data_IF_301363148528
#
_entry.id   IF_301363148528
#
_cell.length_a   1.000
_cell.length_b   1.000
_cell.length_c   1.000
_cell.angle_alpha   90.00
_cell.angle_beta   90.00
_cell.angle_gamma   90.00
#
_symmetry.space_group_name_H-M   'P 1'
#
loop_
_entity.id
_entity.type
_entity.pdbx_description
1 polymer ?
#
# COMPACT_ATOMS: atom_id res chain seq x y z
N UNK A 1 112.13 13.83 -1.69
CA UNK A 1 111.69 14.08 -0.41
C UNK A 1 110.50 14.35 -0.92
N UNK A 2 109.37 13.68 -0.49
CA UNK A 2 108.10 14.38 -0.03
C UNK A 2 106.75 14.59 -0.79
N UNK A 3 106.26 13.57 -1.45
CA UNK A 3 105.05 13.39 -2.05
C UNK A 3 104.23 13.63 -1.49
N UNK A 4 102.97 14.45 -1.52
CA UNK A 4 101.38 14.90 -1.01
C UNK A 4 100.22 15.00 -2.15
N UNK A 5 100.02 13.22 -2.26
CA UNK A 5 98.54 13.07 -2.70
C UNK A 5 97.20 13.64 -2.31
N UNK A 6 96.87 14.17 -3.00
CA UNK A 6 95.16 15.15 -3.00
C UNK A 6 94.92 14.18 -3.33
N UNK A 7 93.70 13.69 -2.44
CA UNK A 7 92.51 12.80 -3.06
C UNK A 7 90.83 13.76 -2.94
N UNK A 8 90.92 13.51 -4.00
CA UNK A 8 89.68 13.86 -4.38
C UNK A 8 88.46 13.42 -4.38
N UNK A 9 87.23 13.70 -2.82
CA UNK A 9 85.98 13.24 -2.99
C UNK A 9 85.44 13.53 -3.61
N UNK A 10 84.48 12.63 -4.33
CA UNK A 10 83.24 13.22 -5.09
C UNK A 10 82.21 12.47 -4.20
N UNK A 11 81.20 13.73 -3.98
CA UNK A 11 80.11 13.54 -3.52
C UNK A 11 78.56 13.56 -4.52
N UNK A 12 78.62 11.99 -4.66
CA UNK A 12 77.33 11.76 -5.37
C UNK A 12 75.99 11.53 -4.58
N UNK A 13 75.25 13.15 -5.25
CA UNK A 13 73.82 13.50 -4.60
C UNK A 13 72.91 12.62 -5.29
N UNK A 14 72.26 11.28 -4.42
CA UNK A 14 71.14 10.74 -4.42
C UNK A 14 69.97 10.72 -4.34
N UNK A 15 68.79 11.69 -5.69
CA UNK A 15 67.97 12.60 -5.48
C UNK A 15 66.81 11.37 -5.07
N UNK A 16 66.02 11.06 -4.28
CA UNK A 16 65.53 10.26 -4.00
C UNK A 16 63.55 11.13 -4.22
N UNK A 17 63.43 10.58 -5.46
CA UNK A 17 61.79 11.08 -6.27
C UNK A 17 61.21 10.05 -5.41
N UNK A 18 60.67 10.84 -4.01
CA UNK A 18 59.49 9.99 -3.39
C UNK A 18 58.06 10.11 -4.12
N UNK A 19 57.69 9.20 -5.22
CA UNK A 19 56.09 9.40 -5.71
C UNK A 19 55.30 8.97 -4.60
N UNK A 20 54.59 10.22 -3.95
CA UNK A 20 53.14 10.12 -3.40
C UNK A 20 52.24 9.75 -3.91
N UNK A 21 51.83 8.47 -3.90
CA UNK A 21 50.41 8.28 -5.04
C UNK A 21 49.64 8.46 -3.79
N UNK A 22 48.99 9.68 -4.04
CA UNK A 22 47.04 9.98 -3.23
C UNK A 22 46.38 9.37 -4.31
N UNK A 23 46.00 7.75 -3.79
CA UNK A 23 44.92 7.45 -3.64
C UNK A 23 44.02 8.41 -3.34
N UNK A 24 43.21 9.18 -4.24
CA UNK A 24 41.92 9.60 -4.23
C UNK A 24 40.80 8.59 -4.06
N UNK A 25 40.33 8.11 -2.85
CA UNK A 25 39.43 8.06 -2.83
C UNK A 25 38.18 8.68 -2.77
N UNK A 26 37.62 8.47 -4.20
CA UNK A 26 36.31 9.04 -4.59
C UNK A 26 35.14 8.76 -3.50
N UNK A 27 35.05 9.03 -2.94
CA UNK A 27 33.31 9.36 -2.19
C UNK A 27 32.77 9.75 -2.84
N UNK A 28 31.90 8.56 -3.69
CA UNK A 28 30.78 8.46 -3.87
C UNK A 28 29.67 9.40 -3.19
N UNK A 29 29.67 10.65 -3.38
CA UNK A 29 28.13 11.08 -2.88
C UNK A 29 26.86 10.40 -2.80
N UNK A 30 26.68 9.52 -1.96
CA UNK A 30 25.19 8.88 -2.10
C UNK A 30 24.13 9.75 -2.00
N UNK A 31 23.70 10.66 -3.59
CA UNK A 31 22.72 11.22 -4.26
C UNK A 31 21.34 10.54 -2.98
N UNK A 32 20.86 11.67 -2.55
CA UNK A 32 19.60 11.63 -1.77
C UNK A 32 18.81 10.95 -2.34
N UNK A 33 18.71 9.33 -2.23
CA UNK A 33 17.76 8.56 -2.82
C UNK A 33 16.45 9.79 -2.90
N UNK A 34 15.27 9.13 -3.86
CA UNK A 34 14.43 10.02 -4.22
C UNK A 34 13.28 9.70 -3.51
N UNK A 35 12.43 10.16 -2.57
CA UNK A 35 11.31 9.29 -1.81
C UNK A 35 10.14 8.88 -2.39
N UNK A 36 10.26 7.60 -2.17
CA UNK A 36 8.76 6.83 -3.12
C UNK A 36 7.60 7.94 -3.46
N UNK A 37 7.12 7.57 -4.33
CA UNK A 37 5.94 8.11 -4.67
C UNK A 37 4.84 7.32 -4.60
N UNK A 38 3.99 6.91 -4.06
CA UNK A 38 2.60 6.96 -3.70
C UNK A 38 1.41 7.55 -4.41
N UNK A 39 0.28 6.84 -5.33
CA UNK A 39 -0.62 7.40 -5.81
C UNK A 39 -2.02 6.72 -5.36
N UNK A 40 -2.53 7.62 -4.69
CA UNK A 40 -3.69 6.87 -4.15
C UNK A 40 -4.77 7.30 -5.14
N UNK A 41 -5.58 6.34 -5.36
CA UNK A 41 -6.35 6.39 -6.66
C UNK A 41 -7.84 5.80 -5.87
N UNK A 42 -8.36 7.16 -6.03
CA UNK A 42 -10.07 7.01 -4.86
C UNK A 42 -10.95 6.90 -5.89
N UNK A 43 -12.18 6.27 -5.23
CA UNK A 43 -13.20 6.42 -6.33
C UNK A 43 -14.62 5.61 -5.51
N UNK A 44 -14.18 5.96 -4.41
CA UNK A 44 -15.68 5.02 -3.00
C UNK A 44 -16.72 6.16 -2.96
N UNK A 45 -17.91 5.68 -3.24
CA UNK A 45 -18.51 6.97 -3.05
C UNK A 45 -19.54 6.57 -2.49
N UNK A 46 -19.12 5.56 -1.03
CA UNK A 46 -20.02 5.28 -0.05
C UNK A 46 -18.97 5.70 1.15
N UNK A 47 -17.79 5.11 1.23
CA UNK A 47 -17.38 5.12 2.72
C UNK A 47 -16.08 6.60 2.80
N UNK A 48 -16.11 7.59 1.81
CA UNK A 48 -15.13 8.73 1.95
C UNK A 48 -13.99 8.46 1.70
N UNK A 49 -13.58 7.49 1.18
CA UNK A 49 -11.75 7.62 0.83
C UNK A 49 -11.33 8.46 0.21
N UNK A 50 -12.42 9.40 -0.59
CA UNK A 50 -11.31 10.76 -1.32
C UNK A 50 -11.29 11.83 0.00
N UNK A 51 -12.06 11.54 0.78
CA UNK A 51 -11.56 12.43 2.05
C UNK A 51 -10.72 11.94 3.07
N UNK A 52 -10.71 10.51 3.45
CA UNK A 52 -9.51 9.77 4.03
C UNK A 52 -8.68 9.39 3.80
N UNK A 53 -8.29 9.21 2.81
CA UNK A 53 -7.04 8.93 2.03
C UNK A 53 -6.24 10.29 1.91
N UNK A 54 -6.51 11.32 1.49
CA UNK A 54 -5.80 12.62 1.49
C UNK A 54 -5.27 12.63 3.20
N UNK A 55 -5.56 12.41 3.96
CA UNK A 55 -4.90 12.87 5.42
C UNK A 55 -4.05 11.13 5.21
N UNK A 56 -4.31 10.70 5.67
CA UNK A 56 -3.38 9.45 5.23
C UNK A 56 -1.65 9.77 4.51
N UNK A 57 -2.23 10.21 2.90
CA UNK A 57 -1.18 11.00 2.46
C UNK A 57 -0.39 12.07 2.86
N UNK A 58 -1.09 12.88 3.37
CA UNK A 58 -0.05 13.81 4.26
C UNK A 58 0.24 13.44 5.28
N UNK A 59 -0.12 12.40 5.93
CA UNK A 59 0.97 11.74 6.99
C UNK A 59 2.12 11.05 6.74
N UNK A 60 1.91 9.99 5.84
CA UNK A 60 2.88 9.94 4.96
C UNK A 60 4.23 10.66 4.17
N UNK A 61 4.00 11.68 3.84
CA UNK A 61 4.87 12.88 3.54
C UNK A 61 5.26 13.07 4.56
N UNK A 62 4.79 13.97 5.61
CA UNK A 62 4.89 14.40 6.59
C UNK A 62 6.09 13.90 7.43
N UNK A 63 5.63 12.38 8.23
CA UNK A 63 6.33 12.12 8.88
C UNK A 63 6.94 10.89 8.15
N UNK A 64 6.82 10.04 7.35
CA UNK A 64 7.32 8.89 6.79
C UNK A 64 8.11 8.48 5.65
N UNK A 65 8.76 10.07 4.89
CA UNK A 65 9.17 10.04 4.08
C UNK A 65 8.79 9.63 2.48
N UNK A 66 7.12 9.46 2.35
CA UNK A 66 7.15 9.16 1.19
C UNK A 66 6.73 10.55 0.18
N UNK A 67 6.25 10.60 -1.03
CA UNK A 67 5.91 11.71 -1.76
C UNK A 67 4.22 11.15 -2.04
N UNK A 68 3.68 11.92 -2.07
CA UNK A 68 2.12 11.47 -2.54
C UNK A 68 1.12 12.00 -3.39
N UNK A 69 0.41 11.45 -4.27
CA UNK A 69 -0.46 11.83 -5.41
C UNK A 69 -1.59 11.18 -4.67
N UNK A 70 -2.77 12.33 -4.86
CA UNK A 70 -4.33 11.45 -4.51
C UNK A 70 -4.90 12.07 -5.44
N UNK A 71 -5.42 11.00 -6.33
CA UNK A 71 -6.58 11.12 -7.81
C UNK A 71 -8.11 10.82 -6.97
N UNK A 72 -8.94 11.56 -7.38
CA UNK A 72 -10.64 11.67 -7.11
C UNK A 72 -11.75 11.27 -8.61
N UNK A 73 -12.72 10.89 -8.12
CA UNK A 73 -13.75 10.83 -9.27
C UNK A 73 -14.13 12.55 -9.34
N UNK A 74 -14.48 12.45 -10.76
CA UNK A 74 -14.54 13.90 -11.19
C UNK A 74 -15.64 13.75 -12.14
N UNK A 75 -16.96 14.50 -11.84
CA UNK A 75 -16.74 16.37 -11.28
C UNK A 75 -16.94 15.76 -10.00
N UNK A 76 -17.58 15.03 -9.56
CA UNK A 76 -17.57 14.57 -7.68
C UNK A 76 -17.80 13.36 -7.28
N UNK A 77 -17.69 13.24 -6.11
CA UNK A 77 -17.40 11.44 -5.53
C UNK A 77 -18.45 10.61 -5.88
N UNK A 78 -19.56 11.02 -6.33
CA UNK A 78 -20.40 10.02 -7.23
C UNK A 78 -20.21 9.79 -9.06
N UNK A 79 -19.44 10.66 -9.38
CA UNK A 79 -18.93 10.28 -10.69
C UNK A 79 -17.98 8.90 -10.47
N UNK A 80 -18.97 7.79 -11.40
CA UNK A 80 -18.31 6.54 -11.67
C UNK A 80 -17.44 6.63 -12.95
N UNK A 81 -17.36 7.62 -13.96
CA UNK A 81 -16.79 6.89 -15.33
C UNK A 81 -15.62 7.84 -15.53
N UNK A 82 -15.47 8.90 -14.38
CA UNK A 82 -13.87 9.52 -14.74
C UNK A 82 -13.19 9.79 -13.10
N UNK A 83 -11.45 9.13 -13.10
CA UNK A 83 -10.53 9.86 -12.29
C UNK A 83 -9.26 10.04 -13.17
N UNK A 84 -9.47 11.93 -13.30
CA UNK A 84 -8.71 12.53 -14.26
C UNK A 84 -7.02 12.53 -13.26
N UNK A 85 -6.38 12.28 -13.96
CA UNK A 85 -4.52 12.09 -12.85
C UNK A 85 -4.15 11.02 -13.48
N UNK A 86 -4.83 9.92 -13.90
CA UNK A 86 -4.12 8.22 -13.54
C UNK A 86 -2.77 8.09 -14.36
N UNK A 87 -2.64 9.21 -15.32
CA UNK A 87 -1.55 8.91 -15.51
C UNK A 87 0.41 8.94 -14.94
N UNK A 88 0.00 9.66 -13.66
CA UNK A 88 0.81 9.98 -11.96
C UNK A 88 1.12 8.19 -11.88
N UNK A 89 0.65 7.23 -12.41
CA UNK A 89 0.27 5.77 -12.06
C UNK A 89 1.62 5.25 -12.73
N UNK A 90 2.41 6.02 -14.11
CA UNK A 90 3.29 5.68 -14.52
C UNK A 90 4.40 5.50 -13.84
N UNK A 91 4.52 7.07 -13.44
CA UNK A 91 5.53 7.48 -12.09
C UNK A 91 5.16 7.03 -10.80
N UNK A 92 4.38 5.86 -10.23
CA UNK A 92 4.22 5.61 -8.80
C UNK A 92 5.15 4.99 -8.99
N UNK A 93 5.52 4.57 -7.55
CA UNK A 93 6.72 3.57 -6.66
C UNK A 93 5.38 2.64 -6.05
N UNK A 94 4.52 3.13 -5.79
CA UNK A 94 3.00 2.10 -5.00
C UNK A 94 1.83 3.05 -5.72
N UNK A 95 0.79 2.00 -5.44
CA UNK A 95 -0.58 2.19 -5.67
C UNK A 95 -1.76 2.01 -4.59
N UNK A 96 -2.56 2.78 -4.10
CA UNK A 96 -3.46 2.90 -3.28
C UNK A 96 -4.68 2.49 -3.74
N UNK A 97 -5.56 1.34 -4.03
CA UNK A 97 -6.83 2.06 -4.54
C UNK A 97 -8.39 1.46 -3.82
N UNK A 98 -8.49 2.46 -3.82
CA UNK A 98 -9.98 2.46 -2.31
C UNK A 98 -11.28 2.64 -3.65
N UNK A 99 -11.80 1.41 -4.46
CA UNK A 99 -13.00 2.34 -5.32
C UNK A 99 -14.01 1.12 -5.65
N UNK A 100 -15.12 1.70 -5.93
CA UNK A 100 -16.55 1.08 -6.10
C UNK A 100 -17.53 1.26 -7.17
N UNK A 101 -17.25 0.23 -7.97
CA UNK A 101 -18.47 0.51 -9.13
C UNK A 101 -18.24 1.35 -10.36
N UNK A 102 -16.82 1.51 -10.42
CA UNK A 102 -16.24 2.37 -11.67
C UNK A 102 -16.68 1.94 -13.09
N UNK A 103 -17.05 2.61 -14.11
CA UNK A 103 -17.16 2.38 -15.17
C UNK A 103 -16.57 3.53 -16.12
N UNK A 104 -14.81 3.61 -16.00
CA UNK A 104 -14.05 4.17 -16.52
C UNK A 104 -13.47 3.91 -17.96
N UNK A 105 -13.36 5.29 -18.57
CA UNK A 105 -13.33 4.56 -19.94
C UNK A 105 -11.94 3.80 -20.24
N UNK A 106 -12.16 3.17 -21.64
CA UNK A 106 -11.18 2.17 -21.86
C UNK A 106 -9.32 2.97 -21.89
N UNK A 107 -9.50 4.04 -21.88
CA UNK A 107 -7.61 4.50 -21.80
C UNK A 107 -7.46 4.87 -20.16
N UNK A 108 -8.39 5.19 -19.49
CA UNK A 108 -8.10 5.30 -17.99
C UNK A 108 -7.99 3.65 -17.44
N UNK A 109 -8.80 2.90 -17.97
CA UNK A 109 -8.45 1.43 -17.83
C UNK A 109 -7.12 0.99 -18.05
N UNK A 110 -6.51 1.58 -19.04
CA UNK A 110 -5.52 0.79 -19.95
C UNK A 110 -4.51 1.34 -18.94
N UNK A 111 -4.71 2.65 -18.09
CA UNK A 111 -3.20 3.16 -17.56
C UNK A 111 -3.34 2.38 -16.22
N UNK A 112 -4.29 2.06 -15.65
CA UNK A 112 -4.11 0.73 -14.24
C UNK A 112 -3.69 -0.27 -14.83
N UNK A 113 -4.25 -0.76 -15.81
CA UNK A 113 -3.46 -2.12 -16.75
C UNK A 113 -2.70 -1.87 -16.53
N UNK A 114 -1.57 -0.51 -17.17
CA UNK A 114 -0.11 -0.75 -17.16
C UNK A 114 0.82 -0.66 -15.93
N UNK A 115 0.35 -0.39 -15.33
CA UNK A 115 0.69 -0.22 -13.64
C UNK A 115 0.67 -1.27 -13.36
N UNK A 116 -0.46 -2.50 -13.64
CA UNK A 116 -0.10 -3.68 -13.01
C UNK A 116 0.40 -4.64 -13.72
N UNK A 117 1.04 -4.15 -15.04
CA UNK A 117 2.18 -4.93 -15.35
C UNK A 117 3.11 -4.79 -14.84
N UNK A 118 3.74 -3.40 -14.13
CA UNK A 118 4.94 -3.38 -13.72
C UNK A 118 5.22 -3.87 -12.52
N UNK A 119 4.10 -4.82 -11.89
CA UNK A 119 4.88 -6.12 -10.59
C UNK A 119 4.79 -4.89 -9.27
N UNK A 120 4.42 -3.69 -9.95
CA UNK A 120 4.69 -2.77 -8.15
C UNK A 120 4.03 -2.90 -7.55
N UNK A 121 3.91 -2.51 -6.08
CA UNK A 121 3.28 -3.17 -4.66
C UNK A 121 2.17 -2.35 -5.16
N UNK A 122 0.83 -2.72 -4.32
CA UNK A 122 -0.10 -2.07 -3.98
C UNK A 122 -0.92 -2.10 -2.52
N UNK A 123 -1.65 -1.60 -2.27
CA UNK A 123 -2.74 -1.59 -1.20
C UNK A 123 -4.17 -1.28 -1.96
N UNK A 124 -5.10 -1.97 -1.28
CA UNK A 124 -5.81 -2.19 -1.30
C UNK A 124 -7.33 -2.10 -0.42
N UNK A 125 -8.31 -1.31 0.04
CA UNK A 125 -9.25 -0.62 0.75
C UNK A 125 -11.01 -1.50 0.48
N UNK A 126 -10.90 -2.35 1.26
CA UNK A 126 -13.15 -2.19 1.50
C UNK A 126 -13.94 -2.86 -0.17
N UNK A 127 -14.01 -1.67 -0.67
CA UNK A 127 -15.16 -1.70 -1.80
C UNK A 127 -13.82 -1.94 -2.96
N UNK A 128 -13.01 -1.86 -3.09
CA UNK A 128 -12.04 -2.32 -4.08
C UNK A 128 -12.24 -3.87 -4.81
N UNK A 129 -13.19 -4.58 -3.90
CA UNK A 129 -13.38 -6.20 -4.03
C UNK A 129 -14.29 -5.66 -5.30
N UNK A 130 -15.04 -5.10 -5.53
CA UNK A 130 -15.76 -4.75 -6.30
C UNK A 130 -16.13 -2.90 -6.94
N UNK A 131 -14.63 -2.69 -7.38
CA UNK A 131 -13.96 -1.51 -7.77
C UNK A 131 -14.99 -1.00 -9.83
N UNK A 132 -14.96 -2.32 -10.10
CA UNK A 132 -15.93 -1.81 -11.39
C UNK A 132 -16.78 -2.58 -11.15
N UNK A 133 -18.22 -2.02 -12.12
CA UNK A 133 -19.29 -2.52 -12.16
C UNK A 133 -19.71 -1.86 -14.00
N UNK A 134 -18.73 -2.50 -14.60
CA UNK A 134 -19.60 -2.47 -16.41
C UNK A 134 -20.60 -3.58 -16.75
N UNK A 135 -21.34 -3.68 -17.50
CA UNK A 135 -22.69 -4.11 -17.79
C UNK A 135 -22.41 -5.23 -17.97
N UNK A 136 -22.80 -6.31 -18.33
CA UNK A 136 -23.02 -7.89 -19.11
C UNK A 136 -22.71 -7.21 -20.62
N UNK A 137 -21.19 -8.03 -21.22
CA UNK A 137 -21.18 -8.24 -22.66
C UNK A 137 -20.45 -6.41 -22.83
N UNK A 138 -19.51 -5.75 -21.94
CA UNK A 138 -19.38 -4.68 -22.55
C UNK A 138 -17.51 -5.11 -22.53
N UNK A 139 -17.29 -4.71 -23.07
CA UNK A 139 -15.60 -5.14 -23.66
C UNK A 139 -14.82 -4.98 -22.50
N UNK A 140 -15.22 -4.19 -21.50
CA UNK A 140 -14.43 -4.46 -20.48
C UNK A 140 -14.92 -5.06 -18.99
N UNK A 141 -16.12 -5.73 -19.00
CA UNK A 141 -16.82 -5.91 -18.21
C UNK A 141 -15.41 -7.32 -17.02
N UNK A 142 -14.74 -7.79 -17.90
CA UNK A 142 -13.24 -8.11 -17.24
C UNK A 142 -13.33 -7.77 -15.89
N UNK A 143 -13.43 -6.53 -16.07
CA UNK A 143 -12.46 -5.45 -15.16
C UNK A 143 -13.21 -5.55 -13.94
N UNK A 144 -14.56 -6.30 -13.91
CA UNK A 144 -15.89 -6.36 -12.48
C UNK A 144 -15.19 -7.62 -11.45
N UNK A 145 -13.78 -8.11 -11.97
CA UNK A 145 -12.89 -9.15 -11.10
C UNK A 145 -12.03 -8.14 -10.38
N UNK A 146 -11.76 -7.12 -10.56
CA UNK A 146 -10.51 -6.09 -10.38
C UNK A 146 -10.42 -6.66 -8.87
N UNK A 147 -11.05 -6.55 -7.98
CA UNK A 147 -10.60 -7.74 -6.49
C UNK A 147 -10.00 -8.94 -6.95
N UNK A 148 -10.32 -9.76 -7.14
CA UNK A 148 -9.82 -10.77 -7.36
C UNK A 148 -8.06 -10.67 -8.06
N UNK A 149 -7.81 -10.33 -9.10
CA UNK A 149 -6.89 -10.39 -9.70
C UNK A 149 -6.12 -9.43 -9.20
N UNK A 150 -6.16 -8.39 -8.83
CA UNK A 150 -5.44 -7.58 -8.44
C UNK A 150 -5.14 -7.47 -6.70
N UNK A 151 -5.76 -8.02 -6.09
CA UNK A 151 -5.98 -8.41 -4.54
C UNK A 151 -6.45 -9.69 -3.59
N UNK A 152 -6.34 -10.78 -4.45
CA UNK A 152 -6.97 -12.13 -4.09
C UNK A 152 -8.44 -12.19 -3.11
N UNK A 153 -8.90 -11.11 -3.29
CA UNK A 153 -10.04 -10.55 -2.97
C UNK A 153 -11.65 -11.36 -3.57
N UNK A 154 -12.72 -11.47 -3.19
CA UNK A 154 -13.76 -11.79 -3.89
C UNK A 154 -14.31 -10.86 -5.36
N UNK A 155 -14.58 -11.50 -6.34
CA UNK A 155 -14.73 -10.53 -7.53
C UNK A 155 -16.51 -9.35 -7.49
N UNK A 156 -16.49 -8.67 -7.49
CA UNK A 156 -18.00 -8.14 -7.28
C UNK A 156 -18.81 -7.98 -6.23
N UNK A 157 -20.30 -8.32 -6.57
CA UNK A 157 -20.83 -7.84 -5.26
C UNK A 157 -21.94 -9.13 -5.32
N UNK A 158 -22.76 -10.00 -4.25
CA UNK A 158 -23.49 -10.44 -4.54
C UNK A 158 -23.35 -11.70 -5.37
N UNK A 159 -24.13 -12.16 -5.92
CA UNK A 159 -24.16 -13.56 -6.71
C UNK A 159 -23.69 -14.93 -6.25
N UNK A 160 -22.97 -15.95 -7.15
CA UNK A 160 -22.56 -16.53 -6.51
C UNK A 160 -21.17 -16.61 -7.15
N UNK A 161 -19.59 -17.29 -6.37
CA UNK A 161 -18.74 -16.41 -6.35
C UNK A 161 -18.48 -14.83 -5.78
N UNK A 162 -19.35 -14.17 -5.54
CA UNK A 162 -19.49 -13.03 -5.16
C UNK A 162 -19.62 -12.91 -3.88
N UNK A 163 -19.62 -11.76 -3.23
CA UNK A 163 -19.34 -11.55 -1.84
C UNK A 163 -20.55 -10.62 -0.95
N UNK A 164 -20.87 -10.71 -0.08
CA UNK A 164 -21.55 -9.76 0.96
C UNK A 164 -21.20 -9.62 2.19
N UNK A 165 -22.44 -8.85 2.59
CA UNK A 165 -22.35 -8.56 4.29
C UNK A 165 -23.05 -9.03 5.33
N UNK A 166 -22.69 -8.72 6.80
CA UNK A 166 -23.38 -9.60 7.14
C UNK A 166 -25.02 -8.43 7.77
N UNK A 167 -24.98 -7.40 7.22
CA UNK A 167 -25.87 -6.27 7.73
C UNK A 167 -24.86 -4.97 8.23
N UNK A 168 -25.72 -3.51 7.41
CA UNK A 168 -25.44 -2.04 7.98
C UNK A 168 -25.55 -2.22 9.35
N UNK A 169 -26.35 -2.99 10.25
CA UNK A 169 -26.67 -2.82 11.51
C UNK A 169 -25.34 -3.22 12.38
N UNK A 170 -24.61 -3.82 11.63
CA UNK A 170 -23.18 -4.69 12.01
C UNK A 170 -22.24 -4.12 12.32
N UNK A 171 -21.41 -4.39 13.11
CA UNK A 171 -19.72 -4.08 13.36
C UNK A 171 -18.91 -5.48 13.45
N UNK A 172 -17.94 -4.94 13.32
CA UNK A 172 -16.74 -6.46 13.59
C UNK A 172 -15.60 -6.23 14.54
N UNK A 173 -15.53 -7.02 15.60
CA UNK A 173 -14.49 -7.20 16.68
C UNK A 173 -13.41 -8.00 16.21
N UNK A 174 -12.19 -7.54 15.51
CA UNK A 174 -11.28 -7.82 14.62
C UNK A 174 -10.03 -8.20 16.01
N UNK A 175 -9.16 -9.34 15.55
CA UNK A 175 -8.52 -9.82 16.38
C UNK A 175 -7.29 -10.44 15.45
N UNK A 176 -6.00 -10.00 15.61
CA UNK A 176 -4.53 -10.28 15.28
C UNK A 176 -4.60 -11.78 15.15
N UNK A 177 -4.13 -12.92 14.19
CA UNK A 177 -4.13 -14.45 14.18
C UNK A 177 -2.82 -14.56 14.55
N UNK A 178 -3.24 -15.22 16.07
CA UNK A 178 -1.86 -15.79 16.70
C UNK A 178 -0.47 -16.11 16.12
N UNK A 179 -0.79 -17.03 14.89
CA UNK A 179 0.03 -17.76 14.52
C UNK A 179 1.02 -16.70 13.33
N UNK A 180 0.48 -15.50 13.49
CA UNK A 180 1.38 -14.26 12.42
C UNK A 180 1.65 -13.75 12.96
N UNK A 181 1.52 -13.20 14.53
CA UNK A 181 1.41 -11.88 15.24
C UNK A 181 3.06 -11.16 15.37
N UNK A 182 4.42 -12.18 15.02
CA UNK A 182 5.18 -11.20 14.62
C UNK A 182 5.27 -10.88 12.66
N UNK A 183 4.35 -10.90 12.36
CA UNK A 183 4.16 -10.26 10.74
C UNK A 183 4.59 -8.57 11.22
N UNK A 184 5.40 -8.23 10.39
CA UNK A 184 5.93 -6.63 10.04
C UNK A 184 4.86 -5.65 10.18
N UNK A 185 3.54 -5.81 9.33
CA UNK A 185 2.59 -5.49 9.76
C UNK A 185 1.46 -5.23 11.09
N UNK A 186 1.67 -5.83 11.93
CA UNK A 186 1.27 -6.10 13.24
C UNK A 186 1.68 -5.57 14.21
N UNK A 187 2.98 -4.64 13.75
CA UNK A 187 4.18 -4.11 15.25
C UNK A 187 3.30 -3.31 15.59
N UNK A 188 3.48 -3.41 16.31
CA UNK A 188 2.66 -1.90 17.92
C UNK A 188 0.75 -2.00 17.60
N UNK A 189 0.38 -2.90 16.53
CA UNK A 189 -1.07 -2.52 16.62
C UNK A 189 -1.95 -3.42 17.73
N UNK A 190 -2.36 -3.42 18.26
CA UNK A 190 -2.49 -3.91 19.41
C UNK A 190 -3.76 -5.14 18.86
N UNK A 191 -3.70 -6.16 19.84
CA UNK A 191 -3.92 -7.60 19.84
C UNK A 191 -5.81 -7.92 19.37
N UNK A 192 -6.24 -6.86 19.97
CA UNK A 192 -7.77 -6.82 19.54
C UNK A 192 -8.08 -5.03 18.84
N UNK A 193 -9.11 -5.16 18.24
CA UNK A 193 -9.75 -3.68 18.75
C UNK A 193 -11.40 -3.90 17.93
N UNK A 194 -12.15 -2.89 17.69
CA UNK A 194 -13.23 -2.50 17.30
C UNK A 194 -13.04 -1.63 15.91
N UNK A 195 -13.73 -2.28 15.08
CA UNK A 195 -14.51 -1.78 13.66
C UNK A 195 -15.75 -1.58 13.57
N UNK A 196 -16.22 0.04 12.79
CA UNK A 196 -17.03 0.26 12.35
C UNK A 196 -18.13 -0.64 11.59
N UNK A 197 -16.85 -0.76 10.51
CA UNK A 197 -17.14 -1.79 9.35
C UNK A 197 -17.53 -2.64 9.43
N UNK A 198 -19.50 -3.17 8.75
CA UNK A 198 -19.79 -4.14 8.47
C UNK A 198 -18.62 -5.72 7.66
N UNK A 199 -18.70 -6.44 8.58
CA UNK A 199 -17.77 -8.04 7.90
C UNK A 199 -18.13 -8.67 7.02
N UNK A 200 -17.29 -8.47 5.94
CA UNK A 200 -17.04 -9.09 4.63
C UNK A 200 -17.53 -10.79 4.90
N UNK A 201 -18.28 -11.56 3.86
CA UNK A 201 -18.21 -12.92 3.75
C UNK A 201 -17.54 -12.87 2.57
N UNK A 202 -16.33 -13.01 2.88
CA UNK A 202 -15.53 -13.66 2.10
C UNK A 202 -14.71 -15.29 1.95
N UNK A 203 -15.21 -16.00 2.89
CA UNK A 203 -14.54 -17.19 3.22
C UNK A 203 -16.21 -18.07 2.00
N UNK A 204 -15.49 -19.41 1.82
CA UNK A 204 -14.34 -20.12 2.14
C UNK A 204 -13.26 -20.05 1.35
N UNK A 205 -13.66 -19.03 -0.10
CA UNK A 205 -12.57 -18.86 -0.99
C UNK A 205 -11.89 -18.02 -1.28
N UNK A 206 -11.57 -16.83 -0.04
CA UNK A 206 -11.12 -15.71 -0.26
C UNK A 206 -10.34 -15.43 1.24
N UNK A 207 -9.32 -14.80 1.15
CA UNK A 207 -8.19 -14.59 0.40
C UNK A 207 -7.94 -15.67 -0.65
N UNK A 208 -7.24 -15.45 -1.90
CA UNK A 208 -7.02 -16.54 -2.93
C UNK A 208 -5.70 -16.80 -3.14
N UNK A 209 -4.88 -17.44 -3.71
CA UNK A 209 -3.87 -17.64 -4.24
C UNK A 209 -2.68 -17.28 -3.01
N UNK A 210 -2.88 -18.39 -1.90
CA UNK A 210 -1.70 -18.21 -1.34
C UNK A 210 -1.56 -17.02 0.02
N UNK A 211 -2.53 -16.31 0.10
CA UNK A 211 -2.08 -15.15 0.65
C UNK A 211 -2.26 -15.63 1.98
N UNK A 212 -1.87 -14.85 2.85
CA UNK A 212 -1.72 -14.83 4.44
C UNK A 212 -2.55 -13.76 5.02
N UNK A 213 -3.48 -14.81 5.72
CA UNK A 213 -4.55 -13.90 6.35
C UNK A 213 -3.67 -13.39 7.60
N UNK A 214 -3.72 -12.16 8.28
CA UNK A 214 -3.23 -11.66 8.99
C UNK A 214 -4.07 -11.40 10.45
N UNK A 215 -5.76 -10.73 10.56
CA UNK A 215 -6.43 -10.67 11.17
C UNK A 215 -7.69 -11.31 10.77
N UNK A 216 -8.70 -11.76 11.48
CA UNK A 216 -9.61 -12.38 11.52
C UNK A 216 -11.04 -11.10 12.48
N UNK A 217 -11.84 -11.08 11.91
CA UNK A 217 -12.83 -9.90 11.91
C UNK A 217 -14.09 -11.35 12.66
N UNK A 218 -14.89 -10.50 13.97
CA UNK A 218 -15.90 -11.25 14.19
C UNK A 218 -17.39 -10.36 13.91
N UNK A 219 -18.28 -10.77 13.61
CA UNK A 219 -19.41 -10.20 13.66
C UNK A 219 -20.25 -9.42 14.71
N UNK A 220 -20.58 -8.39 14.95
CA UNK A 220 -20.86 -8.16 15.83
C UNK A 220 -22.89 -7.32 15.80
N UNK A 221 -23.70 -8.38 15.95
CA UNK A 221 -25.30 -7.88 15.38
C UNK A 221 -25.55 -8.35 14.19
N UNK A 222 -24.79 -9.37 13.69
CA UNK A 222 -25.15 -9.41 12.23
C UNK A 222 -26.67 -10.40 12.07
N UNK A 223 -26.88 -9.81 10.60
CA UNK A 223 -28.67 -9.83 10.26
C UNK A 223 -28.85 -10.99 10.37
N UNK A 224 -27.85 -11.86 10.24
CA UNK A 224 -27.68 -13.50 9.98
C UNK A 224 -27.30 -14.16 11.54
N UNK A 225 -27.84 -14.72 11.96
CA UNK A 225 -27.35 -15.93 12.93
C UNK A 225 -26.73 -17.10 13.10
N UNK A 226 -26.06 -17.26 11.98
CA UNK A 226 -25.19 -17.94 11.63
C UNK A 226 -23.71 -17.66 10.79
N UNK A 227 -23.55 -16.12 11.03
CA UNK A 227 -22.78 -15.71 11.26
C UNK A 227 -21.07 -16.10 11.13
N UNK A 228 -19.99 -16.48 10.54
CA UNK A 228 -18.66 -16.93 10.69
C UNK A 228 -17.63 -15.97 10.91
N UNK A 229 -16.54 -15.96 11.25
CA UNK A 229 -15.49 -15.49 11.25
C UNK A 229 -14.82 -14.94 10.17
N UNK A 230 -14.31 -13.97 9.34
CA UNK A 230 -13.67 -13.95 8.21
C UNK A 230 -12.66 -13.11 8.01
N UNK A 231 -11.45 -13.31 7.37
CA UNK A 231 -10.36 -12.71 7.20
C UNK A 231 -10.80 -11.22 7.00
N UNK A 232 -10.10 -9.95 7.71
CA UNK A 232 -10.40 -8.43 7.45
C UNK A 232 -8.94 -8.06 6.93
N UNK A 233 -7.90 -8.69 7.00
CA UNK A 233 -6.36 -8.40 6.51
C UNK A 233 -5.78 -9.42 6.11
N UNK A 234 -4.82 -9.56 4.51
CA UNK A 234 -4.12 -10.45 4.17
C UNK A 234 -3.11 -9.55 3.06
N UNK A 235 -2.11 -10.15 3.44
CA UNK A 235 -0.80 -9.81 2.19
C UNK A 235 -0.92 -11.12 1.25
N UNK A 236 -0.42 -11.38 0.22
CA UNK A 236 0.37 -11.87 -0.82
C UNK A 236 0.65 -11.24 -2.12
N UNK A 237 0.49 -11.86 -2.75
CA UNK A 237 1.29 -11.77 -4.34
C UNK A 237 -0.10 -12.05 -5.30
N UNK A 238 -0.37 -11.03 -5.79
CA UNK A 238 -1.20 -10.85 -7.31
C UNK A 238 -1.15 -11.88 -8.56
N UNK A 239 -2.13 -11.76 -9.31
CA UNK A 239 -2.13 -12.58 -10.72
C UNK A 239 -1.05 -11.77 -11.42
N UNK A 240 -0.84 -11.27 -11.26
CA UNK A 240 0.25 -10.10 -11.88
C UNK A 240 1.93 -9.98 -11.32
N UNK A 241 1.91 -10.85 -10.48
CA UNK A 241 3.41 -11.30 -9.44
C UNK A 241 3.45 -10.19 -8.63
N UNK A 242 2.87 -8.82 -8.94
CA UNK A 242 3.17 -7.88 -7.05
C UNK A 242 2.37 -8.09 -6.00
N UNK A 243 3.55 -7.61 -5.11
CA UNK A 243 2.93 -7.18 -3.83
C UNK A 243 2.03 -6.61 -3.32
N UNK A 244 1.32 -7.45 -2.37
CA UNK A 244 -0.22 -6.40 -2.32
C UNK A 244 -0.64 -6.60 -0.50
N UNK A 245 -1.30 -6.00 -0.42
CA UNK A 245 -1.78 -5.58 0.81
C UNK A 245 -3.49 -5.24 0.59
N UNK A 246 -4.04 -6.45 1.43
CA UNK A 246 -5.44 -5.62 1.12
C UNK A 246 -6.44 -5.68 3.15
N UNK A 247 -7.21 -5.28 2.88
CA UNK A 247 -8.27 -4.69 4.04
C UNK A 247 -9.47 -4.98 3.62
N UNK A 248 -10.33 -5.73 4.20
CA UNK A 248 -12.03 -5.42 3.77
C UNK A 248 -12.94 -4.42 5.01
N UNK A 249 -11.73 -3.69 5.74
CA UNK A 249 -12.26 -2.54 6.68
C UNK A 249 -12.02 -1.19 6.17
N UNK A 250 -12.90 -0.50 6.16
CA UNK A 250 -12.15 0.61 5.62
C UNK A 250 -13.60 1.98 5.80
N UNK A 251 -14.39 1.92 6.78
CA UNK A 251 -15.48 2.29 7.13
C UNK A 251 -14.60 4.17 7.82
N UNK A 252 -15.16 5.25 7.48
CA UNK A 252 -14.47 6.34 7.84
C UNK A 252 -14.09 6.30 10.10
N UNK A 253 -14.73 5.60 10.34
CA UNK A 253 -15.02 5.67 11.87
C UNK A 253 -13.74 4.13 11.85
N UNK A 254 -13.66 3.69 11.42
CA UNK A 254 -11.94 2.73 11.23
C UNK A 254 -10.69 3.41 11.60
N UNK A 255 -10.76 4.61 10.51
CA UNK A 255 -9.50 5.13 10.82
C UNK A 255 -9.48 6.28 11.49
N UNK A 256 -10.59 6.37 12.43
CA UNK A 256 -10.45 6.92 13.56
C UNK A 256 -9.67 5.89 15.23
N UNK A 257 -9.89 4.55 14.65
CA UNK A 257 -9.00 3.59 15.66
C UNK A 257 -7.51 3.07 15.41
N UNK A 258 -6.61 3.92 16.40
CA UNK A 258 -5.60 3.89 15.94
C UNK A 258 -4.79 2.49 16.16
N UNK A 259 -5.04 1.75 16.21
CA UNK A 259 -4.68 0.24 15.81
C UNK A 259 -4.89 0.48 14.48
N UNK A 260 -6.18 0.45 13.72
CA UNK A 260 -6.06 0.91 12.63
C UNK A 260 -5.16 0.92 11.52
N UNK A 261 -5.10 2.77 12.25
CA UNK A 261 -4.23 3.53 11.03
C UNK A 261 -2.76 2.79 11.52
N UNK A 262 -2.58 2.57 12.70
CA UNK A 262 -1.09 1.81 12.91
C UNK A 262 -0.75 0.86 11.90
N UNK A 263 -1.42 0.17 11.65
CA UNK A 263 -1.46 -1.30 10.51
C UNK A 263 -1.76 -0.66 8.79
N UNK A 264 -2.44 0.04 8.58
CA UNK A 264 -2.68 1.03 7.11
C UNK A 264 -0.87 1.72 7.03
N UNK A 265 -0.02 2.47 7.74
CA UNK A 265 1.21 2.77 7.75
C UNK A 265 2.26 2.12 7.95
N UNK A 266 1.86 0.85 8.63
CA UNK A 266 3.14 -0.24 8.42
C UNK A 266 2.37 -1.26 7.13
N UNK A 267 1.17 -1.57 6.69
CA UNK A 267 0.99 -2.05 5.59
C UNK A 267 1.68 -1.40 4.32
N UNK A 268 1.49 -0.05 4.54
CA UNK A 268 2.26 0.71 3.24
C UNK A 268 3.69 0.79 3.05
N UNK A 269 4.16 0.57 4.56
CA UNK A 269 5.77 0.80 4.42
C UNK A 269 6.21 -0.83 3.66
N UNK A 270 5.32 -1.72 4.27
CA UNK A 270 5.99 -3.13 4.39
C UNK A 270 5.63 -3.15 2.49
N UNK A 271 4.35 -2.57 1.81
CA UNK A 271 4.09 -2.86 0.41
C UNK A 271 5.57 -1.96 -0.37
N UNK A 272 6.06 -1.00 0.06
CA UNK A 272 6.78 -0.08 -0.60
C UNK A 272 7.86 -0.80 -0.57
N UNK A 273 8.53 -2.04 0.08
CA UNK A 273 9.50 -2.72 0.84
C UNK A 273 10.51 -2.31 1.70
N UNK A 274 9.83 -1.06 2.50
CA UNK A 274 10.31 -0.22 3.62
C UNK A 274 10.19 -0.86 5.09
N UNK A 275 11.65 -0.61 5.85
CA UNK A 275 11.02 -1.26 7.63
C UNK A 275 10.22 -0.53 7.81
N UNK A 276 9.01 -1.29 8.55
CA UNK A 276 7.73 -0.63 9.42
C UNK A 276 8.48 0.35 9.99
N UNK A 277 7.59 1.68 10.88
CA UNK A 277 7.95 2.68 11.35
C UNK A 277 8.51 1.95 12.89
N UNK A 278 9.68 2.31 13.66
CA UNK A 278 10.05 1.73 14.85
C UNK A 278 9.50 2.62 15.59
N UNK A 279 9.12 3.61 15.58
CA UNK A 279 8.37 4.65 16.45
C UNK A 279 6.91 5.24 15.63
N UNK A 280 5.94 5.01 16.17
CA UNK A 280 4.84 5.31 15.68
C UNK A 280 4.86 7.03 16.46
N UNK A 281 4.62 7.49 15.31
CA UNK A 281 4.06 9.53 15.19
C UNK A 281 3.18 9.65 15.91
N UNK A 282 1.91 9.13 16.28
CA UNK A 282 1.10 9.55 17.09
C UNK A 282 -0.47 9.22 16.35
N UNK A 283 -1.52 9.36 16.81
CA UNK A 283 -2.99 9.55 15.91
C UNK A 283 -3.20 10.52 15.06
N UNK A 284 -3.53 10.37 13.81
CA UNK A 284 -4.61 11.21 12.74
C UNK A 284 -5.58 11.20 13.02
N UNK A 285 -5.77 12.80 13.35
CA UNK A 285 -7.28 13.02 13.69
C UNK A 285 -7.87 13.26 11.93
N UNK A 286 -9.09 12.10 12.09
CA UNK A 286 -9.63 11.63 11.20
C UNK A 286 -10.94 12.00 11.50
N UNK A 287 -11.48 13.29 11.12
CA UNK A 287 -13.08 13.01 11.38
C UNK A 287 -14.08 13.37 10.28
N UNK A 288 -13.69 12.42 9.69
CA UNK A 288 -14.94 12.19 8.53
C UNK A 288 -16.16 11.60 8.16
N UNK A 289 -16.77 12.13 7.75
CA UNK A 289 -18.67 11.57 7.92
C UNK A 289 -18.81 10.39 7.19
N UNK A 290 -19.04 9.41 7.60
CA UNK A 290 -19.79 8.22 6.73
C UNK A 290 -21.11 9.04 5.86
N UNK A 291 -20.73 8.73 4.78
CA UNK A 291 -22.12 8.93 3.69
C UNK A 291 -22.54 8.12 3.14
N UNK A 292 -23.93 8.11 3.46
CA UNK A 292 -24.93 7.04 3.38
C UNK A 292 -25.89 7.29 1.85
#
# INVERSE_FOLDING_TARGET
MMNKNTMLKTFSFFCCFMLSMATGFSQKQKGKSKKPLIVFVTGDHEYSGEATLPIVAAELEKNYGFRTIVLKAYPNHNAEENIPGLEALKEADMAVFFLRWRKLPADQVQLIEDYLKTKKPMVGFRTTTHAFNYPKGHPLEKWNAFGEFAFNSPPGWGGVNKHTHYGHESSTDVTIIDSVSNDPILTGVGKTFHARSWLYQVLPKYPSNGSKALMMGHSINPNNKNAFDNPVAWTGTNSFGARIFFTTLGHPEDFDQEPFQHMVINAIHWAAGKPVPKKWKGPMQINVPYRK
#
